data_IF_885249595004
#
_entry.id   IF_885249595004
#
_cell.length_a   1.000
_cell.length_b   1.000
_cell.length_c   1.000
_cell.angle_alpha   90.00
_cell.angle_beta   90.00
_cell.angle_gamma   90.00
#
_symmetry.space_group_name_H-M   'P 1'
#
loop_
_entity.id
_entity.type
_entity.pdbx_description
1 polymer ?
#
# COMPACT_ATOMS: atom_id res chain seq x y z
N UNK A 1 -10.79 21.74 37.42
CA UNK A 1 -11.54 21.24 36.94
C UNK A 1 -11.88 21.47 35.47
N UNK A 2 -11.99 23.14 35.16
CA UNK A 2 -12.74 23.72 33.86
C UNK A 2 -11.13 23.14 33.03
N UNK A 3 -10.31 23.89 33.25
CA UNK A 3 -8.93 23.46 32.70
C UNK A 3 -8.85 21.93 31.66
N UNK A 4 -9.39 20.85 32.37
CA UNK A 4 -9.12 19.56 32.37
C UNK A 4 -10.22 19.22 30.90
N UNK A 5 -11.11 19.85 31.44
CA UNK A 5 -12.22 19.49 30.06
C UNK A 5 -11.91 20.17 29.10
N UNK A 6 -11.29 21.69 29.15
CA UNK A 6 -11.19 22.28 27.74
C UNK A 6 -9.70 21.75 27.05
N UNK A 7 -8.44 21.00 28.01
CA UNK A 7 -7.82 20.11 27.19
C UNK A 7 -8.36 18.87 26.39
N UNK A 8 -8.90 18.09 27.06
CA UNK A 8 -9.58 16.64 26.64
C UNK A 8 -10.35 17.20 24.93
N UNK A 9 -10.76 18.30 25.32
CA UNK A 9 -11.45 18.73 24.20
C UNK A 9 -10.81 18.88 22.99
N UNK A 10 -9.85 19.81 23.16
CA UNK A 10 -8.47 20.18 22.26
C UNK A 10 -7.95 18.57 21.75
N UNK A 11 -7.94 17.64 22.74
CA UNK A 11 -7.19 16.40 22.42
C UNK A 11 -7.99 16.12 21.31
N UNK A 12 -9.41 15.70 21.51
CA UNK A 12 -10.29 15.00 20.06
C UNK A 12 -10.72 15.86 18.65
N UNK A 13 -10.26 17.16 18.73
CA UNK A 13 -10.46 17.88 17.43
C UNK A 13 -9.18 17.21 17.08
N UNK A 14 -8.21 17.78 17.49
CA UNK A 14 -6.49 16.77 16.89
C UNK A 14 -6.31 15.69 16.34
N UNK A 15 -7.40 14.48 16.89
CA UNK A 15 -7.45 13.14 16.44
C UNK A 15 -8.40 12.98 14.94
N UNK A 16 -9.61 14.14 14.78
CA UNK A 16 -10.37 13.91 13.59
C UNK A 16 -9.54 14.15 12.55
N UNK A 17 -8.73 15.36 12.45
CA UNK A 17 -8.15 15.99 11.43
C UNK A 17 -7.20 15.55 10.86
N UNK A 18 -6.67 14.43 11.39
CA UNK A 18 -5.64 12.85 11.05
C UNK A 18 -5.88 12.23 9.99
N UNK A 19 -7.41 11.72 10.50
CA UNK A 19 -8.32 10.77 9.59
C UNK A 19 -8.51 11.27 8.87
N UNK A 20 -8.62 12.20 7.83
CA UNK A 20 -8.89 13.04 6.37
C UNK A 20 -8.23 12.46 5.35
N UNK A 21 -6.55 12.53 5.96
CA UNK A 21 -5.31 12.80 4.64
C UNK A 21 -5.25 10.71 3.92
N UNK A 22 -5.61 10.15 4.81
CA UNK A 22 -5.53 8.67 4.31
C UNK A 22 -6.74 8.25 3.44
N UNK A 23 -6.83 8.54 2.19
CA UNK A 23 -7.47 8.00 1.29
C UNK A 23 -7.53 6.91 0.73
N UNK A 24 -7.43 5.83 1.75
CA UNK A 24 -7.67 4.27 1.48
C UNK A 24 -9.11 3.64 0.56
N UNK A 25 -9.85 4.60 0.23
CA UNK A 25 -10.84 4.56 -0.39
C UNK A 25 -11.05 3.12 -1.24
N UNK A 26 -9.95 3.83 -2.00
CA UNK A 26 -9.84 2.46 -3.63
C UNK A 26 -9.12 1.62 -3.17
N UNK A 27 -8.76 0.80 -1.77
CA UNK A 27 -7.92 -0.15 -1.42
C UNK A 27 -8.28 -1.27 -1.32
N UNK A 28 -7.78 -2.56 -2.07
CA UNK A 28 -8.29 -3.92 -1.95
C UNK A 28 -7.55 -4.86 -2.26
N UNK A 29 -7.57 -6.02 -1.22
CA UNK A 29 -7.18 -7.58 -1.85
C UNK A 29 -7.61 -7.98 -2.93
N UNK A 30 -6.78 -8.33 -3.45
CA UNK A 30 -7.00 -8.73 -5.03
C UNK A 30 -5.93 -10.16 -5.30
N UNK A 31 -6.52 -10.90 -6.11
CA UNK A 31 -5.03 -12.17 -6.78
C UNK A 31 -4.92 -11.67 -8.31
N UNK A 32 -3.56 -12.04 -8.63
CA UNK A 32 -3.07 -11.89 -9.98
C UNK A 32 -3.92 -13.17 -10.41
N UNK A 33 -4.51 -12.79 -11.78
CA UNK A 33 -4.42 -14.17 -12.74
C UNK A 33 -4.05 -13.74 -14.10
N UNK A 34 -2.95 -13.18 -14.39
CA UNK A 34 -1.94 -13.07 -15.27
C UNK A 34 -0.59 -13.97 -15.42
N UNK A 35 -0.25 -14.90 -16.30
CA UNK A 35 0.63 -15.47 -16.07
C UNK A 35 1.87 -14.55 -16.13
N UNK A 36 2.02 -13.75 -16.89
CA UNK A 36 2.98 -12.50 -16.70
C UNK A 36 2.59 -10.78 -15.85
N UNK A 37 3.05 -11.05 -15.05
CA UNK A 37 3.21 -9.57 -14.52
C UNK A 37 4.24 -8.99 -13.56
N UNK A 38 4.66 -7.78 -13.84
CA UNK A 38 5.99 -7.48 -13.37
C UNK A 38 5.38 -6.04 -12.30
N UNK A 39 6.73 -5.98 -11.32
CA UNK A 39 6.58 -5.41 -10.23
C UNK A 39 7.77 -3.87 -10.84
N UNK A 40 7.67 -2.74 -11.38
CA UNK A 40 8.31 -1.74 -11.57
C UNK A 40 8.51 -1.00 -10.20
N UNK A 41 9.91 -0.46 -10.28
CA UNK A 41 10.20 0.54 -9.03
C UNK A 41 9.60 2.04 -8.95
N UNK A 42 8.84 2.09 -10.33
CA UNK A 42 8.56 3.21 -10.61
C UNK A 42 7.84 3.38 -11.64
N UNK A 43 6.48 4.05 -11.17
CA UNK A 43 5.07 4.27 -12.62
C UNK A 43 5.47 5.06 -14.08
N UNK A 44 6.81 4.42 -14.50
CA UNK A 44 7.34 4.53 -15.62
C UNK A 44 7.88 3.25 -16.38
N UNK A 45 7.60 3.25 -17.93
CA UNK A 45 8.18 2.45 -18.83
C UNK A 45 9.65 2.17 -19.05
N UNK A 46 9.88 3.09 -18.53
CA UNK A 46 11.30 3.12 -18.34
C UNK A 46 11.72 2.08 -17.33
N UNK A 47 11.25 2.29 -16.02
CA UNK A 47 11.41 1.76 -14.91
C UNK A 47 12.23 0.14 -14.62
N UNK A 48 12.93 0.21 -14.21
CA UNK A 48 13.62 -1.07 -14.39
C UNK A 48 12.73 -1.83 -13.22
N UNK A 49 12.56 -3.33 -14.07
CA UNK A 49 11.59 -4.18 -13.10
C UNK A 49 12.29 -5.02 -12.07
N UNK A 50 11.68 -4.70 -11.05
CA UNK A 50 12.29 -5.25 -9.73
C UNK A 50 11.72 -6.64 -9.89
N UNK A 51 10.34 -7.14 -9.96
CA UNK A 51 10.22 -8.53 -9.51
C UNK A 51 9.23 -8.97 -10.59
N UNK A 52 9.18 -10.05 -10.96
CA UNK A 52 7.87 -11.26 -11.44
C UNK A 52 7.25 -11.68 -10.67
N UNK A 53 5.57 -11.31 -10.95
CA UNK A 53 4.59 -11.82 -10.13
C UNK A 53 3.90 -12.74 -10.16
N UNK A 54 4.09 -13.75 -9.99
CA UNK A 54 3.50 -15.13 -10.17
C UNK A 54 1.72 -15.05 -10.29
N UNK A 55 1.26 -15.42 -11.30
CA UNK A 55 -0.40 -15.90 -11.11
C UNK A 55 -0.42 -16.79 -9.59
N UNK A 56 -1.25 -16.40 -9.12
CA UNK A 56 -2.28 -16.88 -8.01
C UNK A 56 -1.43 -15.83 -7.00
N UNK A 57 -0.99 -15.15 -6.75
CA UNK A 57 -0.52 -14.00 -5.80
C UNK A 57 -1.08 -12.84 -5.49
N UNK A 58 -1.23 -12.60 -4.44
CA UNK A 58 -2.15 -11.89 -3.61
C UNK A 58 -1.68 -10.72 -3.15
N UNK A 59 -2.12 -9.42 -3.53
CA UNK A 59 -1.78 -8.34 -3.31
C UNK A 59 -2.50 -7.10 -2.76
N UNK A 60 -2.38 -6.04 -1.94
CA UNK A 60 -3.03 -5.45 -1.89
C UNK A 60 -2.92 -3.85 -2.68
N UNK A 61 -4.34 -3.55 -3.44
CA UNK A 61 -4.02 -2.92 -4.82
C UNK A 61 -4.75 -1.41 -3.82
N UNK A 62 -4.19 -0.29 -4.80
CA UNK A 62 -4.57 0.83 -3.98
C UNK A 62 -4.89 1.65 -5.72
N UNK A 63 -3.80 2.51 -5.43
CA UNK A 63 -4.42 3.46 -6.33
C UNK A 63 -4.03 3.70 -8.13
N UNK A 64 -4.89 3.70 -9.38
CA UNK A 64 -3.93 3.37 -10.58
C UNK A 64 -3.31 4.90 -10.76
N UNK A 65 -2.34 4.50 -11.64
CA UNK A 65 -1.39 5.99 -11.61
C UNK A 65 -1.02 5.71 -13.35
N UNK A 66 -1.71 6.33 -14.32
CA UNK A 66 -1.41 6.00 -15.87
C UNK A 66 -1.75 4.67 -15.90
N UNK A 67 -0.66 4.14 -16.61
CA UNK A 67 -1.17 2.69 -16.70
C UNK A 67 -0.31 1.67 -15.87
N UNK A 68 0.13 1.85 -14.61
CA UNK A 68 0.51 1.14 -13.71
C UNK A 68 -0.83 1.18 -12.46
N UNK A 69 -0.85 0.14 -11.78
CA UNK A 69 -1.44 0.01 -10.74
C UNK A 69 -0.58 -0.06 -9.12
N UNK A 70 -1.00 0.71 -8.71
CA UNK A 70 -0.27 0.82 -7.09
C UNK A 70 -0.81 -0.49 -6.04
N UNK A 71 0.52 -0.72 -5.86
CA UNK A 71 0.71 -2.15 -5.06
C UNK A 71 1.26 -2.49 -4.01
N UNK A 72 0.90 -2.52 -2.49
CA UNK A 72 1.59 -2.90 -1.25
C UNK A 72 1.91 -4.31 -1.31
N UNK A 73 3.06 -4.65 -0.69
CA UNK A 73 3.33 -5.86 0.27
C UNK A 73 3.52 -5.86 1.41
N UNK A 74 3.55 -6.52 2.58
CA UNK A 74 3.65 -6.89 3.87
C UNK A 74 4.78 -6.32 4.25
N UNK A 75 5.97 -6.77 3.50
CA UNK A 75 6.81 -6.61 3.82
C UNK A 75 8.11 -6.14 2.64
N UNK A 76 7.94 -4.80 1.90
CA UNK A 76 8.80 -4.00 1.01
C UNK A 76 10.12 -4.65 0.37
N UNK A 77 10.68 -4.56 2.36
CA UNK A 77 12.15 -5.20 1.91
C UNK A 77 12.62 -6.69 1.55
N UNK A 78 11.37 -7.49 1.54
CA UNK A 78 11.96 -9.06 1.18
C UNK A 78 11.23 -9.38 -0.09
N UNK A 79 11.01 -8.02 -0.56
CA UNK A 79 10.16 -8.25 -2.18
C UNK A 79 11.51 -8.91 -3.04
N UNK A 80 13.19 -8.07 -2.55
CA UNK A 80 14.27 -8.51 -3.11
C UNK A 80 14.92 -9.94 -2.44
N UNK A 81 14.19 -10.92 -1.89
CA UNK A 81 14.62 -12.17 -1.14
C UNK A 81 13.68 -13.25 -1.73
N UNK A 82 14.35 -13.96 -2.75
CA UNK A 82 13.91 -15.11 -3.64
C UNK A 82 13.89 -16.03 -2.67
N UNK A 83 14.37 -16.02 -1.45
CA UNK A 83 14.69 -17.05 -0.08
C UNK A 83 13.45 -17.55 0.20
N UNK A 84 12.75 -15.98 0.43
CA UNK A 84 11.68 -16.05 1.71
C UNK A 84 10.42 -17.18 1.48
N UNK A 85 10.31 -17.84 0.56
CA UNK A 85 9.32 -18.55 -0.12
C UNK A 85 8.99 -19.97 0.15
N UNK A 86 10.21 -20.08 0.48
CA UNK A 86 11.03 -21.85 1.45
C UNK A 86 11.14 -21.89 2.84
N UNK A 87 10.44 -20.87 3.71
CA UNK A 87 10.54 -21.17 4.84
C UNK A 87 9.06 -21.45 5.72
#
# INVERSE_FOLDING_TARGET
>A
MKKVVVISFLLLLIGCYTSGKTDWSNSFWGTIESEEAYLYTSDSLTAIVDKEIKKGTILYFHAVRGDFQEVFTKDPKKIKDVLYRNK
#
